data_IF_171368206614
#
_entry.id   IF_171368206614
#
_cell.length_a   1.000
_cell.length_b   1.000
_cell.length_c   1.000
_cell.angle_alpha   90.00
_cell.angle_beta   90.00
_cell.angle_gamma   90.00
#
_symmetry.space_group_name_H-M   'P 1'
#
loop_
_entity.id
_entity.type
_entity.pdbx_description
1 polymer ?
#
# COMPACT_ATOMS: atom_id res chain seq x y z
N UNK A 1 11.88 7.02 9.55
CA UNK A 1 11.71 5.92 8.82
C UNK A 1 11.24 6.15 7.16
N UNK A 2 12.01 6.21 5.96
CA UNK A 2 12.14 6.58 5.37
C UNK A 2 10.83 6.30 3.95
N UNK A 3 10.78 5.14 4.37
CA UNK A 3 9.63 4.33 4.08
C UNK A 3 8.26 4.93 4.63
N UNK A 4 8.33 5.30 5.34
CA UNK A 4 6.65 5.88 6.23
C UNK A 4 6.54 7.11 5.22
N UNK A 5 7.21 8.17 4.98
CA UNK A 5 7.02 9.05 4.35
C UNK A 5 7.12 9.29 2.78
N UNK A 6 7.88 8.06 2.21
CA UNK A 6 6.68 7.71 1.35
C UNK A 6 5.65 7.15 0.97
N UNK A 7 5.28 6.67 1.62
CA UNK A 7 3.82 6.42 1.45
C UNK A 7 3.07 7.05 2.17
N UNK A 8 3.14 8.21 2.56
CA UNK A 8 2.42 9.59 3.03
C UNK A 8 2.14 10.26 1.77
N UNK A 9 3.01 10.33 0.77
CA UNK A 9 2.53 10.69 -0.41
C UNK A 9 1.19 10.16 -1.25
N UNK A 10 1.25 9.29 -1.08
CA UNK A 10 0.51 8.47 -1.64
C UNK A 10 -1.37 9.42 -1.56
N UNK A 11 -1.70 9.49 -2.31
CA UNK A 11 -3.13 10.46 -2.17
C UNK A 11 -4.42 9.59 -1.54
N UNK A 12 -4.28 8.49 -2.53
CA UNK A 12 -5.09 7.52 -2.04
C UNK A 12 -4.85 6.34 -0.75
N UNK A 13 -6.67 6.77 0.16
CA UNK A 13 -5.83 6.21 1.55
C UNK A 13 -5.88 4.68 2.09
N UNK A 14 -6.76 4.38 0.68
CA UNK A 14 -6.39 2.63 0.57
C UNK A 14 -4.92 1.86 0.40
N UNK A 15 -4.55 2.95 -0.25
CA UNK A 15 -3.04 2.49 -0.95
C UNK A 15 -2.35 2.48 -0.06
N UNK A 16 -2.78 3.86 0.54
CA UNK A 16 -1.34 3.79 1.53
C UNK A 16 -1.84 3.18 3.08
N UNK A 17 -2.85 2.47 3.18
CA UNK A 17 -3.35 1.95 4.18
C UNK A 17 -2.69 0.23 3.70
N UNK A 18 -3.27 -0.39 2.75
CA UNK A 18 -2.48 -1.40 2.62
C UNK A 18 -1.20 -1.28 2.35
N UNK A 19 0.08 -0.73 2.09
CA UNK A 19 1.15 -0.48 2.07
C UNK A 19 1.27 -0.51 3.37
N UNK A 20 0.84 0.03 4.25
CA UNK A 20 1.67 0.42 5.84
C UNK A 20 1.21 -1.17 6.26
N UNK A 21 0.47 -1.63 6.51
CA UNK A 21 0.13 -3.05 6.54
C UNK A 21 1.20 -4.12 6.22
N UNK A 22 1.56 -4.05 4.46
CA UNK A 22 2.71 -5.11 4.43
C UNK A 22 4.46 -4.23 4.44
N UNK A 23 4.65 -3.36 4.79
CA UNK A 23 5.84 -2.73 4.75
C UNK A 23 6.51 -2.14 6.54
N UNK A 24 5.11 -1.76 6.94
CA UNK A 24 4.67 -1.18 8.22
C UNK A 24 4.75 -1.79 9.46
N UNK A 25 3.61 -2.83 9.37
CA UNK A 25 3.21 -3.37 10.03
C UNK A 25 3.40 -5.44 9.90
N UNK A 26 4.10 -5.48 8.81
CA UNK A 26 4.64 -6.98 8.76
C UNK A 26 3.41 -8.07 8.34
N UNK A 27 2.17 -7.46 7.72
CA UNK A 27 1.20 -8.54 7.41
C UNK A 27 1.09 -8.75 6.53
N UNK A 28 0.92 -10.39 7.02
CA UNK A 28 0.84 -11.35 5.65
C UNK A 28 -0.44 -10.53 4.68
N UNK A 29 -1.00 -11.59 3.06
CA UNK A 29 -1.78 -10.95 2.67
C UNK A 29 -3.00 -11.40 2.93
N UNK A 30 -3.53 -12.42 3.66
CA UNK A 30 -4.28 -13.23 4.16
C UNK A 30 -5.08 -12.34 5.54
N UNK A 31 -3.76 -11.56 6.46
CA UNK A 31 -4.32 -10.84 7.44
C UNK A 31 -4.71 -9.69 6.83
N UNK A 32 -4.25 -8.66 5.83
CA UNK A 32 -4.64 -7.42 5.60
C UNK A 32 -6.03 -7.51 4.88
N UNK A 33 -5.97 -9.03 3.89
CA UNK A 33 -7.82 -9.59 3.47
C UNK A 33 -8.54 -9.22 4.60
N UNK A 34 -8.28 -9.74 5.62
CA UNK A 34 -9.58 -9.95 7.18
C UNK A 34 -9.57 -8.44 7.12
N UNK A 35 -8.66 -7.69 7.36
CA UNK A 35 -8.19 -5.93 7.78
C UNK A 35 -9.04 -4.69 6.86
N UNK A 36 -9.42 -5.49 5.70
CA UNK A 36 -10.04 -4.41 4.90
C UNK A 36 -10.73 -5.08 3.99
N UNK A 37 -11.83 -6.48 4.47
CA UNK A 37 -12.78 -7.33 3.87
C UNK A 37 -12.67 -7.33 2.33
N UNK A 38 -11.99 -7.39 1.87
CA UNK A 38 -11.40 -7.65 0.30
C UNK A 38 -10.98 -9.21 -0.24
N UNK A 39 -10.84 -9.55 -1.07
CA UNK A 39 -10.40 -10.47 -1.65
C UNK A 39 -8.64 -10.49 -2.29
N UNK A 40 -7.69 -11.51 -1.95
CA UNK A 40 -6.35 -11.89 -1.98
C UNK A 40 -5.89 -10.93 -2.90
N UNK A 41 -7.19 -11.31 -4.61
CA UNK A 41 -6.77 -11.02 -5.35
C UNK A 41 -6.42 -9.24 -5.41
N UNK A 42 -7.62 -8.89 -5.50
CA UNK A 42 -7.78 -7.39 -4.87
C UNK A 42 -6.93 -6.65 -3.77
N UNK A 43 -6.24 -7.05 -3.11
CA UNK A 43 -5.33 -6.46 -2.09
C UNK A 43 -3.75 -6.82 -2.51
N UNK A 44 -3.65 -7.73 -3.71
CA UNK A 44 -2.69 -7.80 -4.77
C UNK A 44 -2.60 -6.17 -5.75
N UNK A 45 -3.81 -6.25 -6.34
CA UNK A 45 -4.22 -5.20 -7.23
C UNK A 45 -3.79 -4.16 -6.85
N UNK A 46 -3.92 -3.64 -5.39
CA UNK A 46 -4.41 -2.48 -4.84
C UNK A 46 -2.69 -2.35 -4.35
N UNK A 47 -2.08 -3.19 -3.96
CA UNK A 47 -0.81 -3.13 -3.90
C UNK A 47 0.05 -2.94 -4.69
N UNK A 48 -0.09 -3.63 -5.98
CA UNK A 48 0.27 -2.56 -7.05
C UNK A 48 0.36 -1.54 -7.89
N UNK A 49 -1.19 -1.26 -7.52
CA UNK A 49 -1.66 0.32 -8.38
C UNK A 49 -0.75 1.03 -7.00
N UNK A 50 -0.49 0.92 -6.06
CA UNK A 50 -0.38 1.80 -4.59
C UNK A 50 1.56 2.02 -5.19
N UNK A 51 1.96 0.84 -5.59
CA UNK A 51 3.72 0.98 -5.80
C UNK A 51 4.10 1.64 -7.37
N UNK A 52 3.22 1.72 -7.92
CA UNK A 52 3.07 2.46 -9.19
C UNK A 52 2.60 3.85 -9.52
N UNK A 53 1.40 4.11 -8.51
CA UNK A 53 1.57 5.52 -8.05
C UNK A 53 2.12 6.45 -7.14
N UNK A 54 3.13 5.43 -6.75
CA UNK A 54 4.15 5.99 -5.52
C UNK A 54 5.50 6.61 -6.38
N UNK A 55 5.60 5.22 -7.11
CA UNK A 55 6.94 5.52 -8.38
C UNK A 55 6.34 6.97 -9.13
N UNK A 56 5.20 7.08 -9.59
CA UNK A 56 5.02 8.45 -10.40
C UNK A 56 5.17 9.58 -9.42
N UNK A 57 4.73 9.46 -8.35
CA UNK A 57 5.22 10.69 -7.26
C UNK A 57 6.82 10.77 -6.87
N UNK A 58 7.22 9.69 -6.49
CA UNK A 58 8.92 9.81 -6.47
C UNK A 58 9.69 10.16 -7.72
N UNK A 59 9.05 10.03 -9.21
CA UNK A 59 9.98 10.27 -10.39
C UNK A 59 9.28 11.77 -10.92
N UNK A 60 7.98 12.21 -10.52
CA UNK A 60 7.43 13.41 -10.47
C UNK A 60 8.23 14.64 -10.12
N UNK A 61 8.98 14.55 -9.70
CA UNK A 61 10.23 15.40 -8.47
C UNK A 61 11.52 15.86 -9.14
#
# INVERSE_FOLDING_TARGET
MEISRLIDKLANPLERSVLRFFYLNDLVASEVVEEIGKSTTSVYRIKQEAIEHLSKVEGAN
#
